data_IF_681547859662
#
_entry.id   IF_681547859662
#
_cell.length_a   1.000
_cell.length_b   1.000
_cell.length_c   1.000
_cell.angle_alpha   90.00
_cell.angle_beta   90.00
_cell.angle_gamma   90.00
#
_symmetry.space_group_name_H-M   'P 1'
#
loop_
_entity.id
_entity.type
_entity.pdbx_description
1 polymer ?
#
# COMPACT_ATOMS: atom_id res chain seq x y z
N UNK A 1 -30.72 5.09 1.69
CA UNK A 1 -28.85 5.44 1.81
C UNK A 1 -28.18 4.70 0.97
N UNK A 2 -27.70 3.50 1.81
CA UNK A 2 -26.55 2.57 1.12
C UNK A 2 -27.03 2.06 -0.36
N UNK A 3 -27.88 1.72 -0.48
CA UNK A 3 -28.55 1.15 -1.71
C UNK A 3 -28.59 1.98 -3.06
N UNK A 4 -28.79 3.57 -2.32
CA UNK A 4 -28.87 4.82 -3.33
C UNK A 4 -27.19 4.96 -3.57
N UNK A 5 -26.68 4.83 -3.06
CA UNK A 5 -24.83 5.16 -3.28
C UNK A 5 -24.58 3.68 -3.89
N UNK A 6 -24.99 2.87 -4.05
CA UNK A 6 -24.43 1.31 -4.95
C UNK A 6 -25.09 1.80 -6.28
N UNK A 7 -26.36 1.90 -6.34
CA UNK A 7 -26.79 2.25 -7.72
C UNK A 7 -26.20 3.32 -8.16
N UNK A 8 -25.83 4.48 -7.78
CA UNK A 8 -24.60 5.39 -8.16
C UNK A 8 -23.39 5.17 -9.22
N UNK A 9 -23.16 4.54 -7.68
CA UNK A 9 -21.11 4.27 -8.22
C UNK A 9 -21.76 2.79 -9.33
N UNK A 10 -22.71 1.85 -9.14
CA UNK A 10 -22.87 1.28 -10.40
C UNK A 10 -22.84 1.66 -11.40
N UNK A 11 -24.01 2.72 -11.58
CA UNK A 11 -24.45 3.09 -12.85
C UNK A 11 -22.94 3.77 -13.78
N UNK A 12 -21.95 4.73 -12.23
CA UNK A 12 -20.77 5.02 -13.61
C UNK A 12 -19.97 4.04 -13.83
N UNK A 13 -19.69 2.66 -13.34
CA UNK A 13 -18.68 2.09 -13.76
C UNK A 13 -19.61 1.18 -15.03
N UNK A 14 -20.86 0.53 -15.23
CA UNK A 14 -21.52 0.47 -16.88
C UNK A 14 -21.03 1.45 -17.24
N UNK A 15 -21.46 2.80 -17.23
CA UNK A 15 -21.42 3.95 -18.26
C UNK A 15 -19.60 3.80 -18.83
N UNK A 16 -18.93 3.72 -17.75
CA UNK A 16 -17.29 3.61 -18.12
C UNK A 16 -16.98 2.97 -19.33
N UNK A 17 -16.22 2.89 -19.90
CA UNK A 17 -15.56 2.81 -21.06
C UNK A 17 -14.89 1.44 -20.81
N UNK A 18 -14.06 1.64 -20.14
CA UNK A 18 -13.01 0.48 -18.68
C UNK A 18 -12.94 0.98 -17.29
N UNK A 19 -12.47 -0.43 -16.35
CA UNK A 19 -12.28 -0.20 -15.24
C UNK A 19 -11.63 -0.90 -14.85
N UNK A 20 -11.10 -1.10 -13.70
CA UNK A 20 -10.30 -2.06 -12.73
C UNK A 20 -10.77 -2.24 -11.43
N UNK A 21 -10.31 -3.22 -11.19
CA UNK A 21 -10.81 -3.60 -9.53
C UNK A 21 -9.53 -3.46 -8.73
N UNK A 22 -9.40 -3.35 -7.60
CA UNK A 22 -8.25 -4.29 -6.80
C UNK A 22 -8.98 -4.83 -5.42
N UNK A 23 -9.03 -5.69 -5.16
CA UNK A 23 -9.61 -6.95 -3.86
C UNK A 23 -8.46 -7.11 -3.01
N UNK A 24 -8.66 -7.95 -1.71
CA UNK A 24 -7.99 -7.79 -0.65
C UNK A 24 -8.66 -8.72 0.69
N UNK A 25 -8.31 -9.72 1.37
CA UNK A 25 -9.16 -10.13 2.24
C UNK A 25 -8.69 -10.53 3.71
N UNK A 26 -9.13 -9.94 4.31
CA UNK A 26 -9.10 -9.82 5.85
C UNK A 26 -9.92 -10.90 6.67
N UNK A 27 -9.40 -10.97 8.18
CA UNK A 27 -10.21 -11.91 8.99
C UNK A 27 -10.60 -10.49 10.05
N UNK A 28 -12.35 -10.65 10.56
CA UNK A 28 -12.68 -9.70 11.19
C UNK A 28 -12.65 -10.70 12.57
N UNK A 29 -13.11 -9.11 13.48
CA UNK A 29 -13.27 -9.45 14.69
C UNK A 29 -14.19 -10.77 15.22
N UNK A 30 -14.79 -11.31 14.33
CA UNK A 30 -16.03 -12.58 14.77
C UNK A 30 -15.67 -14.07 13.79
N UNK A 31 -13.89 -13.62 13.33
CA UNK A 31 -13.03 -15.11 12.84
C UNK A 31 -13.69 -14.93 11.37
N UNK A 32 -14.39 -14.11 10.66
CA UNK A 32 -15.02 -14.36 9.54
C UNK A 32 -13.98 -13.47 8.28
N UNK A 33 -13.86 -14.02 7.29
CA UNK A 33 -13.00 -14.09 6.16
C UNK A 33 -13.93 -12.96 5.55
N UNK A 34 -13.57 -11.55 5.02
CA UNK A 34 -14.04 -11.14 4.88
C UNK A 34 -13.43 -10.26 3.27
N UNK A 35 -14.35 -10.19 1.78
CA UNK A 35 -13.60 -9.68 0.75
C UNK A 35 -13.61 -8.60 0.83
N UNK A 36 -12.92 -7.51 0.50
CA UNK A 36 -13.03 -6.17 0.50
C UNK A 36 -12.94 -5.60 -1.30
N UNK A 37 -13.46 -4.94 -1.94
CA UNK A 37 -13.15 -4.66 -3.04
C UNK A 37 -13.85 -3.39 -3.66
N UNK A 38 -12.81 -2.72 -4.33
CA UNK A 38 -12.90 -1.52 -4.78
C UNK A 38 -12.47 -1.19 -6.63
N UNK A 39 -13.00 -0.28 -7.18
CA UNK A 39 -13.02 0.06 -8.66
C UNK A 39 -12.79 1.20 -8.84
N UNK A 40 -12.02 0.99 -10.07
CA UNK A 40 -11.78 2.53 -10.82
C UNK A 40 -12.34 2.43 -11.91
N UNK A 41 -12.76 3.54 -12.44
CA UNK A 41 -13.56 3.70 -13.49
C UNK A 41 -13.83 5.14 -13.95
N UNK A 42 -14.37 5.62 -15.21
CA UNK A 42 -13.84 6.88 -16.49
C UNK A 42 -14.91 7.28 -15.78
N UNK A 43 -15.63 8.22 -15.41
CA UNK A 43 -16.86 9.78 -15.54
C UNK A 43 -16.70 11.20 -15.58
N UNK A 44 -17.81 11.45 -16.28
CA UNK A 44 -17.20 13.03 -17.19
C UNK A 44 -15.50 13.49 -16.93
N UNK A 45 -15.00 12.58 -17.90
CA UNK A 45 -13.74 12.64 -18.07
C UNK A 45 -12.45 13.11 -16.67
N UNK A 46 -12.94 12.19 -15.57
CA UNK A 46 -12.16 12.06 -14.56
C UNK A 46 -12.23 10.09 -14.27
N UNK A 47 -10.93 10.06 -13.70
CA UNK A 47 -11.14 8.84 -13.01
C UNK A 47 -11.33 9.01 -11.69
N UNK A 48 -12.24 7.53 -11.33
CA UNK A 48 -12.64 7.81 -10.28
C UNK A 48 -12.27 6.53 -9.31
N UNK A 49 -12.15 6.85 -7.78
CA UNK A 49 -12.21 5.35 -7.21
C UNK A 49 -13.34 5.30 -5.88
N UNK A 50 -14.07 4.29 -5.96
CA UNK A 50 -14.84 4.17 -4.89
C UNK A 50 -14.97 2.78 -4.35
N UNK A 51 -15.55 2.47 -3.48
CA UNK A 51 -15.95 1.10 -2.78
C UNK A 51 -17.10 0.43 -3.43
N UNK A 52 -16.68 -0.93 -3.67
CA UNK A 52 -17.59 -1.88 -4.81
C UNK A 52 -18.65 -2.43 -3.99
N UNK A 53 -17.93 -3.26 -2.91
CA UNK A 53 -18.62 -4.74 -1.97
C UNK A 53 -17.34 -4.78 -0.70
N UNK A 54 -17.79 -5.53 0.56
CA UNK A 54 -17.34 -6.07 0.80
C UNK A 54 -18.52 -7.12 1.99
N UNK A 55 -18.20 -8.30 1.54
CA UNK A 55 -18.86 -10.03 1.48
C UNK A 55 -18.31 -10.81 2.76
N UNK A 56 -18.72 -11.12 3.44
CA UNK A 56 -18.39 -12.91 4.03
C UNK A 56 -17.87 -13.58 2.96
N UNK A 57 -16.85 -14.16 3.57
CA UNK A 57 -16.32 -15.42 2.87
C UNK A 57 -16.68 -16.68 3.40
N UNK A 58 -17.82 -17.80 3.35
CA UNK A 58 -18.20 -19.11 3.99
C UNK A 58 -17.42 -19.90 4.84
N UNK A 59 -16.36 -20.23 4.28
CA UNK A 59 -15.75 -21.27 5.01
C UNK A 59 -14.26 -21.09 4.97
N UNK A 60 -14.20 -21.39 3.67
CA UNK A 60 -12.33 -20.99 3.07
C UNK A 60 -12.20 -19.92 2.15
N UNK A 61 -10.92 -19.29 2.06
CA UNK A 61 -10.33 -18.44 1.07
C UNK A 61 -10.26 -18.67 0.26
N UNK A 62 -10.64 -19.41 -1.02
CA UNK A 62 -9.86 -20.18 -1.91
C UNK A 62 -10.66 -19.13 -3.23
N UNK A 63 -9.76 -19.41 -4.07
CA UNK A 63 -9.60 -18.53 -5.32
C UNK A 63 -11.33 -18.74 -5.68
N UNK A 64 -11.94 -20.20 -5.90
CA UNK A 64 -13.39 -20.28 -6.58
C UNK A 64 -14.02 -19.45 -5.39
N UNK A 65 -13.98 -19.60 -4.03
CA UNK A 65 -14.98 -18.84 -3.60
C UNK A 65 -15.02 -17.42 -3.65
N UNK A 66 -13.76 -16.78 -3.76
CA UNK A 66 -13.60 -15.61 -3.99
C UNK A 66 -13.73 -14.80 -5.77
N UNK A 67 -13.68 -15.92 -6.85
CA UNK A 67 -14.31 -15.83 -8.10
C UNK A 67 -15.82 -15.72 -7.91
N UNK A 68 -15.99 -16.81 -7.33
CA UNK A 68 -17.73 -16.67 -7.07
C UNK A 68 -18.49 -15.66 -6.59
N UNK A 69 -17.64 -15.17 -6.02
CA UNK A 69 -18.63 -13.82 -5.00
C UNK A 69 -18.03 -12.53 -5.93
N UNK A 70 -17.17 -12.57 -6.70
CA UNK A 70 -16.73 -11.30 -7.85
C UNK A 70 -18.00 -11.42 -8.95
N UNK A 71 -17.92 -12.52 -9.14
CA UNK A 71 -18.45 -13.23 -10.60
C UNK A 71 -20.34 -12.78 -10.19
N UNK A 72 -21.04 -13.20 -9.39
CA UNK A 72 -22.02 -13.22 -8.62
C UNK A 72 -22.37 -11.70 -8.33
N UNK A 73 -21.18 -10.79 -8.06
CA UNK A 73 -21.37 -9.58 -7.90
C UNK A 73 -21.54 -8.89 -9.29
N UNK A 74 -20.90 -8.84 -10.43
CA UNK A 74 -20.67 -8.25 -11.41
C UNK A 74 -22.01 -8.96 -12.54
N UNK A 75 -22.55 -10.14 -12.18
CA UNK A 75 -24.16 -10.43 -12.84
C UNK A 75 -24.76 -9.57 -12.51
N UNK A 76 -25.29 -9.92 -10.81
CA UNK A 76 -26.11 -8.98 -10.20
C UNK A 76 -26.16 -7.77 -10.43
N UNK A 77 -25.22 -7.11 -10.72
CA UNK A 77 -25.22 -5.56 -11.13
C UNK A 77 -25.21 -5.35 -11.94
N UNK A 78 -24.69 -6.32 -12.94
CA UNK A 78 -25.26 -6.24 -14.43
C UNK A 78 -23.82 -5.53 -15.23
N UNK A 79 -22.71 -5.35 -14.61
CA UNK A 79 -21.46 -4.57 -14.98
C UNK A 79 -20.63 -6.06 -16.07
N UNK A 80 -19.90 -5.51 -16.98
CA UNK A 80 -19.55 -6.83 -17.91
C UNK A 80 -17.63 -6.92 -17.71
N UNK A 81 -17.58 -7.87 -17.75
CA UNK A 81 -15.95 -8.47 -17.77
C UNK A 81 -15.14 -8.19 -18.95
N UNK A 82 -15.71 -7.93 -20.20
CA UNK A 82 -14.96 -7.23 -21.35
C UNK A 82 -14.46 -6.19 -21.16
N UNK A 83 -15.06 -5.30 -19.65
CA UNK A 83 -14.54 -3.93 -19.74
C UNK A 83 -13.77 -3.75 -18.58
N UNK A 84 -13.19 -5.06 -17.74
CA UNK A 84 -12.23 -4.97 -16.88
C UNK A 84 -10.80 -4.94 -17.59
N UNK A 85 -10.33 -3.96 -17.32
CA UNK A 85 -8.91 -3.71 -17.69
C UNK A 85 -7.95 -4.06 -16.56
N UNK A 86 -7.98 -4.03 -15.52
CA UNK A 86 -6.98 -4.48 -14.36
C UNK A 86 -7.86 -5.15 -13.35
N UNK A 87 -6.50 -6.01 -12.47
CA UNK A 87 -7.11 -6.51 -11.43
C UNK A 87 -5.51 -6.63 -10.42
N UNK A 88 -6.15 -5.96 -9.43
CA UNK A 88 -4.33 -5.47 -8.45
C UNK A 88 -5.04 -6.52 -7.23
N UNK A 89 -4.37 -7.47 -6.60
CA UNK A 89 -4.09 -8.22 -5.63
C UNK A 89 -2.72 -8.39 -4.65
N UNK A 90 -2.84 -8.91 -3.80
CA UNK A 90 -1.55 -8.99 -2.63
C UNK A 90 -1.32 -10.83 -3.96
N UNK A 91 -0.05 -10.86 -2.98
CA UNK A 91 1.26 -12.01 -3.52
C UNK A 91 0.28 -13.97 -3.47
N UNK A 92 -0.78 -13.35 -2.52
CA UNK A 92 -1.24 -14.99 -1.62
C UNK A 92 -1.66 -16.20 -2.83
N UNK A 93 -1.19 -17.32 -2.38
CA UNK A 93 -1.93 -18.24 -3.11
C UNK A 93 -2.91 -18.51 -3.39
N UNK A 94 -3.57 -18.25 -3.16
CA UNK A 94 -5.29 -18.53 -3.50
C UNK A 94 -5.19 -17.12 -4.78
N UNK A 95 -4.87 -16.07 -4.52
CA UNK A 95 -4.71 -15.20 -6.14
C UNK A 95 -3.85 -15.75 -6.73
N UNK A 96 -2.84 -15.72 -7.04
CA UNK A 96 -1.58 -16.36 -7.93
C UNK A 96 -1.58 -17.74 -8.60
N UNK A 97 -1.89 -18.42 -8.09
CA UNK A 97 -1.73 -20.00 -8.19
C UNK A 97 -2.05 -20.20 -9.72
N UNK A 98 -1.05 -20.91 -10.64
CA UNK A 98 -0.70 -20.81 -11.85
C UNK A 98 -1.81 -21.68 -12.31
N UNK A 99 -2.54 -22.75 -11.59
CA UNK A 99 -3.22 -23.48 -12.31
C UNK A 99 -4.92 -23.39 -11.96
N UNK A 100 -4.98 -22.31 -11.00
CA UNK A 100 -6.47 -22.24 -10.01
C UNK A 100 -6.23 -20.75 -9.57
N UNK A 101 -5.65 -20.22 -9.52
CA UNK A 101 -5.75 -19.15 -8.74
C UNK A 101 -6.66 -18.17 -9.18
N UNK A 102 -7.24 -16.78 -8.34
CA UNK A 102 -8.32 -16.12 -8.52
C UNK A 102 -7.57 -15.18 -10.40
N UNK A 103 -6.53 -14.94 -10.26
CA UNK A 103 -6.40 -13.58 -11.34
C UNK A 103 -6.74 -15.15 -13.15
N UNK A 104 -6.12 -16.14 -12.71
CA UNK A 104 -5.89 -17.01 -13.99
C UNK A 104 -7.79 -16.92 -14.11
N UNK A 105 -8.52 -17.14 -13.20
CA UNK A 105 -9.82 -17.44 -13.41
C UNK A 105 -10.06 -16.24 -14.06
N UNK A 106 -9.88 -14.71 -13.58
CA UNK A 106 -10.49 -13.84 -14.37
C UNK A 106 -10.14 -13.45 -15.17
N UNK A 107 -8.70 -13.75 -16.08
CA UNK A 107 -8.18 -13.68 -17.15
C UNK A 107 -8.82 -14.16 -18.01
N UNK A 108 -9.47 -15.56 -17.66
CA UNK A 108 -10.15 -16.06 -18.53
C UNK A 108 -11.72 -15.39 -19.16
N UNK A 109 -12.05 -14.82 -18.36
CA UNK A 109 -13.44 -14.24 -18.73
C UNK A 109 -12.87 -12.82 -19.48
N UNK A 110 -12.18 -12.20 -18.68
CA UNK A 110 -11.70 -11.09 -19.32
C UNK A 110 -10.47 -10.68 -19.73
N UNK A 111 -10.13 -11.50 -20.85
CA UNK A 111 -8.38 -11.65 -21.52
C UNK A 111 -7.69 -10.55 -21.72
N UNK A 112 -8.37 -9.13 -21.25
CA UNK A 112 -7.48 -7.68 -21.70
C UNK A 112 -7.02 -7.46 -20.19
N UNK A 113 -7.51 -8.21 -19.07
CA UNK A 113 -7.41 -7.49 -17.53
C UNK A 113 -5.68 -8.22 -17.31
N UNK A 114 -5.02 -6.72 -17.54
CA UNK A 114 -3.22 -7.00 -16.48
C UNK A 114 -3.73 -6.96 -14.79
N UNK A 115 -3.12 -8.59 -14.30
CA UNK A 115 -3.02 -8.43 -13.25
C UNK A 115 -1.69 -8.00 -12.93
N UNK A 116 -1.74 -6.63 -11.86
CA UNK A 116 -0.77 -6.16 -11.16
C UNK A 116 -0.61 -6.49 -9.61
N UNK A 117 0.21 -7.39 -9.38
CA UNK A 117 0.55 -7.49 -7.73
C UNK A 117 0.95 -6.29 -6.77
N UNK A 118 0.35 -6.16 -5.76
CA UNK A 118 0.18 -4.71 -5.40
C UNK A 118 1.61 -4.87 -4.81
N UNK A 119 1.70 -3.27 -4.61
CA UNK A 119 3.38 -2.56 -5.11
C UNK A 119 3.81 -3.09 -3.35
N UNK A 120 2.63 -2.51 -2.66
CA UNK A 120 2.52 -2.10 -1.02
C UNK A 120 3.36 -3.28 -0.56
N UNK A 121 2.37 -4.70 -1.12
CA UNK A 121 2.89 -6.14 -0.68
C UNK A 121 4.27 -6.64 -1.15
N UNK A 122 4.78 -6.21 -2.43
CA UNK A 122 5.93 -6.58 -2.65
C UNK A 122 7.24 -5.98 -2.11
N UNK A 123 7.13 -4.69 -1.78
CA UNK A 123 7.45 -3.69 -0.88
C UNK A 123 8.14 -4.18 0.53
N UNK A 124 7.12 -4.62 0.94
CA UNK A 124 6.88 -5.39 2.12
C UNK A 124 7.76 -6.61 1.87
N UNK A 125 7.57 -7.34 1.24
CA UNK A 125 8.54 -8.68 0.87
C UNK A 125 9.72 -8.15 0.66
N UNK A 126 10.30 -7.65 -0.16
CA UNK A 126 11.57 -7.09 -0.65
C UNK A 126 12.48 -6.82 0.92
N UNK A 127 11.44 -6.13 1.86
CA UNK A 127 12.30 -5.57 3.15
C UNK A 127 12.40 -6.70 3.88
N UNK A 128 11.78 -7.90 3.87
CA UNK A 128 11.76 -9.20 4.73
C UNK A 128 13.00 -9.91 5.30
N UNK A 129 13.69 -9.88 4.38
CA UNK A 129 15.45 -10.23 3.82
C UNK A 129 16.44 -9.66 4.51
N UNK A 130 16.89 -10.48 5.78
CA UNK A 130 18.01 -9.39 7.22
C UNK A 130 18.91 -10.32 7.22
N UNK A 131 19.97 -10.20 7.61
CA UNK A 131 20.82 -10.85 7.85
C UNK A 131 20.77 -11.77 9.78
N UNK A 132 20.83 -12.51 10.15
CA UNK A 132 20.40 -13.05 10.71
C UNK A 132 20.66 -12.27 12.55
N UNK A 133 22.10 -11.58 12.10
CA UNK A 133 22.70 -10.44 13.58
C UNK A 133 21.28 -9.74 13.87
N UNK A 134 20.74 -9.00 12.49
CA UNK A 134 19.60 -7.87 12.76
C UNK A 134 18.67 -8.74 12.92
N UNK A 135 17.89 -9.98 12.73
CA UNK A 135 17.01 -10.26 12.96
C UNK A 135 17.24 -10.68 14.80
N UNK A 136 17.96 -10.97 15.28
CA UNK A 136 18.35 -11.67 16.84
C UNK A 136 17.69 -10.25 17.31
N UNK A 137 18.55 -8.93 16.78
CA UNK A 137 18.31 -7.81 17.69
C UNK A 137 17.42 -7.18 17.34
N UNK A 138 15.86 -7.10 16.35
CA UNK A 138 14.84 -6.98 16.49
C UNK A 138 13.79 -8.03 16.96
N UNK A 139 13.80 -9.44 17.10
CA UNK A 139 13.45 -10.33 18.14
C UNK A 139 13.37 -9.78 19.59
N UNK A 140 14.63 -9.17 20.08
CA UNK A 140 15.16 -9.26 21.46
C UNK A 140 14.41 -7.82 21.37
N UNK A 141 14.19 -6.67 20.92
CA UNK A 141 13.74 -5.58 21.11
C UNK A 141 12.18 -5.59 20.45
N UNK A 142 11.49 -6.59 20.29
CA UNK A 142 10.43 -6.71 20.38
C UNK A 142 9.71 -7.43 21.96
N UNK A 143 10.69 -8.31 22.23
CA UNK A 143 10.91 -9.11 23.86
C UNK A 143 10.88 -7.54 24.74
N UNK A 144 11.97 -6.62 24.41
CA UNK A 144 11.99 -5.36 25.44
C UNK A 144 10.71 -5.03 25.26
N UNK A 145 10.21 -4.32 24.14
CA UNK A 145 8.92 -3.89 24.15
C UNK A 145 7.66 -4.38 24.87
N UNK A 146 7.52 -5.81 24.46
CA UNK A 146 6.49 -6.48 25.33
C UNK A 146 6.23 -6.76 26.37
N UNK A 147 7.99 -6.85 27.59
CA UNK A 147 8.35 -6.97 28.34
C UNK A 147 7.31 -6.15 29.16
N UNK A 148 7.19 -4.82 28.60
CA UNK A 148 7.01 -3.15 29.44
C UNK A 148 5.23 -3.05 29.26
N UNK A 149 5.05 -3.44 28.04
CA UNK A 149 3.61 -3.20 27.71
C UNK A 149 2.45 -4.49 27.61
N UNK A 150 3.05 -5.44 27.75
CA UNK A 150 2.01 -6.38 28.02
C UNK A 150 0.93 -6.98 29.14
N UNK A 151 1.88 -6.13 30.23
CA UNK A 151 1.70 -5.97 31.98
C UNK A 151 0.93 -4.21 32.17
N UNK A 152 -0.26 -4.49 32.37
CA UNK A 152 -0.86 -2.68 32.53
C UNK A 152 -0.16 -1.72 33.75
N UNK A 153 0.50 -2.88 34.50
CA UNK A 153 1.44 -2.55 35.59
C UNK A 153 2.90 -2.06 35.52
N UNK A 154 3.81 -2.54 34.37
CA UNK A 154 4.73 -2.32 34.01
C UNK A 154 4.44 -1.00 33.35
N UNK A 155 3.38 -0.80 32.36
CA UNK A 155 3.36 0.64 31.59
C UNK A 155 3.08 1.65 32.33
N UNK A 156 2.49 1.47 33.61
CA UNK A 156 2.20 2.23 34.47
C UNK A 156 3.63 3.27 35.34
N UNK A 157 3.91 1.95 35.79
CA UNK A 157 5.56 2.27 36.21
C UNK A 157 6.09 2.84 36.13
N UNK A 158 6.56 2.32 33.87
CA UNK A 158 7.07 2.97 33.22
C UNK A 158 7.28 4.64 32.53
N UNK A 159 5.64 4.09 32.83
CA UNK A 159 5.01 5.90 32.44
C UNK A 159 5.54 7.13 33.71
N UNK A 160 5.54 6.74 34.78
CA UNK A 160 6.01 7.59 36.13
C UNK A 160 7.95 7.59 35.97
N UNK A 161 7.99 6.06 35.74
CA UNK A 161 9.53 6.69 35.66
C UNK A 161 9.99 7.36 33.96
N UNK A 162 9.64 7.37 33.02
CA UNK A 162 9.95 8.34 32.21
C UNK A 162 9.27 10.23 32.47
N UNK A 163 8.36 10.08 32.99
CA UNK A 163 7.97 11.81 33.60
C UNK A 163 9.45 12.19 34.71
N UNK A 164 9.54 10.97 35.42
CA UNK A 164 10.51 11.61 37.01
C UNK A 164 12.12 11.58 35.83
N UNK A 165 12.26 10.99 35.18
CA UNK A 165 13.55 11.21 34.35
C UNK A 165 13.11 12.34 33.09
N UNK A 166 12.32 13.32 33.14
CA UNK A 166 11.88 13.82 32.10
C UNK A 166 11.70 13.99 30.73
N UNK A 167 11.58 12.52 30.45
CA UNK A 167 11.80 12.03 28.88
C UNK A 167 11.15 12.90 28.40
N UNK A 168 11.00 13.21 26.85
CA UNK A 168 10.44 13.43 25.89
C UNK A 168 9.17 12.71 25.70
N UNK A 169 8.60 11.76 26.01
CA UNK A 169 7.59 10.36 26.15
C UNK A 169 7.53 9.65 27.08
N UNK A 170 6.19 9.52 27.42
CA UNK A 170 6.30 8.54 28.08
C UNK A 170 5.53 7.42 28.31
N UNK A 171 5.58 7.09 26.92
CA UNK A 171 5.35 5.52 27.08
C UNK A 171 6.04 4.88 25.80
N UNK A 172 6.45 3.15 25.73
CA UNK A 172 7.00 3.12 24.46
C UNK A 172 5.30 2.40 23.19
N UNK A 173 6.00 1.86 21.76
CA UNK A 173 4.55 1.84 21.11
C UNK A 173 4.71 0.65 20.91
N UNK A 174 3.06 -0.06 21.17
CA UNK A 174 2.58 -1.33 21.17
C UNK A 174 2.73 -2.14 19.53
N UNK A 175 3.83 -3.10 19.60
CA UNK A 175 4.60 -3.49 18.31
C UNK A 175 3.15 -4.37 17.98
N UNK A 176 3.04 -4.43 16.63
CA UNK A 176 1.69 -5.36 15.84
C UNK A 176 3.06 -5.85 15.04
N UNK A 177 2.51 -7.21 15.24
CA UNK A 177 2.93 -8.38 14.07
C UNK A 177 1.82 -8.35 12.85
N UNK A 178 0.68 -8.12 12.58
CA UNK A 178 0.41 -7.79 11.43
C UNK A 178 0.87 -6.70 10.37
N UNK A 179 1.28 -5.88 10.96
CA UNK A 179 1.99 -5.04 10.41
C UNK A 179 3.08 -4.31 9.91
N UNK A 180 3.94 -5.00 9.31
CA UNK A 180 5.69 -4.73 9.61
C UNK A 180 6.33 -3.80 9.66
N UNK A 181 5.37 -2.71 8.86
CA UNK A 181 5.83 -1.27 8.66
C UNK A 181 5.39 -0.54 10.21
N UNK A 182 4.64 -1.06 11.16
CA UNK A 182 4.82 -0.62 12.29
C UNK A 182 5.63 -0.71 13.40
N UNK A 183 6.61 -1.49 12.95
CA UNK A 183 7.97 -1.51 13.61
C UNK A 183 9.13 -0.57 13.80
N UNK A 184 9.25 -0.10 12.58
CA UNK A 184 9.95 1.40 12.38
C UNK A 184 9.77 2.33 13.24
N UNK A 185 8.48 2.74 14.05
CA UNK A 185 7.74 3.55 15.22
C UNK A 185 8.59 2.91 16.13
N UNK A 186 8.08 2.14 16.37
CA UNK A 186 8.21 1.02 17.76
C UNK A 186 9.86 1.13 17.99
N UNK A 187 10.88 0.69 17.08
CA UNK A 187 12.41 0.98 17.06
C UNK A 187 12.64 2.05 17.15
N UNK A 188 12.63 3.42 16.72
CA UNK A 188 12.86 4.41 16.97
C UNK A 188 12.22 5.35 18.28
N UNK A 189 11.33 4.97 18.83
CA UNK A 189 10.55 4.91 20.18
C UNK A 189 11.56 4.25 21.26
N UNK A 190 11.98 3.08 20.79
CA UNK A 190 12.83 2.30 22.11
C UNK A 190 14.03 2.72 21.81
N UNK A 191 14.46 3.27 20.84
CA UNK A 191 16.11 4.33 20.91
C UNK A 191 15.89 5.78 21.57
N UNK A 192 15.17 6.46 21.41
CA UNK A 192 14.71 7.49 22.16
C UNK A 192 14.71 7.39 23.49
N UNK A 193 14.12 6.28 24.18
CA UNK A 193 13.70 5.70 25.59
C UNK A 193 14.66 4.87 26.22
N UNK A 194 15.86 4.66 25.55
CA UNK A 194 16.84 3.82 26.04
C UNK A 194 17.34 3.56 27.39
N UNK A 195 17.62 4.76 27.93
CA UNK A 195 18.04 4.87 29.03
C UNK A 195 16.95 4.20 30.22
N UNK A 196 16.10 4.79 29.88
CA UNK A 196 14.64 4.67 31.06
C UNK A 196 14.28 3.30 30.89
N UNK A 197 14.19 2.71 29.59
CA UNK A 197 13.85 1.06 29.26
C UNK A 197 15.33 0.35 30.39
N UNK A 198 16.33 0.88 30.17
CA UNK A 198 17.52 0.23 30.46
C UNK A 198 17.46 0.04 32.06
N UNK A 199 17.14 1.70 32.27
CA UNK A 199 16.90 1.72 34.11
C UNK A 199 15.39 0.88 34.81
N UNK A 200 14.63 0.93 33.91
CA UNK A 200 13.41 0.10 34.10
C UNK A 200 13.52 -1.28 34.55
N UNK A 201 14.27 -2.07 32.84
CA UNK A 201 14.42 -3.57 33.19
C UNK A 201 15.28 -4.00 34.66
N UNK A 202 16.32 -3.00 34.92
CA UNK A 202 17.58 -3.23 35.72
C UNK A 202 16.35 -3.47 37.08
N UNK A 203 15.57 -2.17 37.55
CA UNK A 203 14.67 -2.55 38.74
C UNK A 203 13.87 -3.29 38.66
N UNK A 204 13.38 -4.09 37.54
CA UNK A 204 12.91 -5.47 37.73
C UNK A 204 13.42 -6.29 37.44
N UNK A 205 14.51 -6.13 37.59
CA UNK A 205 15.52 -7.43 37.34
C UNK A 205 15.29 -8.13 36.27
N UNK A 206 15.27 -7.76 35.12
CA UNK A 206 14.72 -8.10 33.92
C UNK A 206 16.32 -8.70 32.87
N UNK A 207 16.24 -10.01 32.69
CA UNK A 207 17.60 -10.18 31.68
C UNK A 207 17.27 -9.82 30.83
N UNK A 208 16.80 -8.94 29.85
CA UNK A 208 16.35 -7.68 28.85
C UNK A 208 17.85 -6.87 28.80
N UNK A 209 18.02 -6.60 30.40
CA UNK A 209 18.92 -5.23 30.29
C UNK A 209 20.03 -5.62 30.04
N UNK A 210 20.67 -6.56 29.86
CA UNK A 210 21.98 -6.53 29.27
C UNK A 210 22.24 -6.33 27.56
N UNK A 211 21.07 -6.12 27.36
CA UNK A 211 21.11 -5.90 25.96
C UNK A 211 21.53 -4.45 25.48
N UNK A 212 20.52 -3.55 26.26
CA UNK A 212 20.86 -2.14 25.92
C UNK A 212 21.72 -1.63 26.66
N UNK A 213 22.93 -2.22 27.87
CA UNK A 213 24.28 -2.28 27.61
C UNK A 213 25.24 -2.36 26.89
N UNK A 214 24.65 -3.50 26.01
CA UNK A 214 25.68 -3.64 24.82
C UNK A 214 25.64 -2.58 23.73
N UNK A 215 26.92 -1.95 23.64
CA UNK A 215 26.77 -1.06 22.44
C UNK A 215 26.87 -1.62 21.61
N UNK A 216 27.18 -2.98 20.75
CA UNK A 216 26.62 -3.14 19.56
C UNK A 216 25.58 -3.65 19.47
N UNK A 217 24.81 -3.86 20.23
CA UNK A 217 23.00 -4.13 20.27
C UNK A 217 22.52 -2.87 19.57
N UNK A 218 23.13 -1.78 20.89
CA UNK A 218 22.39 -0.42 20.69
C UNK A 218 22.63 0.06 19.20
N UNK A 219 24.11 -0.28 18.68
CA UNK A 219 23.99 0.04 17.22
C UNK A 219 23.77 -0.52 15.78
N UNK A 220 23.28 -1.71 16.72
CA UNK A 220 22.29 -2.25 15.00
C UNK A 220 20.96 -2.04 15.52
N UNK A 221 20.27 -1.83 16.91
CA UNK A 221 18.97 -1.26 17.15
C UNK A 221 18.46 -0.39 16.17
N UNK A 222 19.61 0.78 16.49
CA UNK A 222 19.62 2.12 16.14
C UNK A 222 19.71 1.99 14.47
N UNK A 223 20.45 1.49 13.49
CA UNK A 223 20.55 1.02 12.06
C UNK A 223 18.95 0.70 11.88
N UNK A 224 18.49 -0.31 12.46
CA UNK A 224 17.77 -1.24 12.43
C UNK A 224 15.80 -0.06 12.35
N UNK A 225 16.54 1.17 13.57
CA UNK A 225 15.48 2.32 13.39
C UNK A 225 15.10 3.16 12.18
N UNK A 226 16.77 3.23 11.91
CA UNK A 226 16.37 4.58 10.64
C UNK A 226 16.30 3.38 9.36
N UNK A 227 17.02 2.76 8.87
CA UNK A 227 16.43 1.74 8.02
C UNK A 227 14.99 1.12 7.62
N UNK A 228 13.93 1.18 9.17
CA UNK A 228 12.80 1.44 9.07
C UNK A 228 11.88 2.03 8.32
N UNK A 229 12.52 3.15 8.98
CA UNK A 229 12.41 4.57 8.68
C UNK A 229 12.43 4.68 7.28
N UNK A 230 13.41 4.75 6.92
CA UNK A 230 13.14 5.22 5.08
C UNK A 230 12.30 3.91 4.02
N UNK A 231 12.45 2.75 4.85
CA UNK A 231 11.17 2.15 4.20
C UNK A 231 9.99 1.81 4.02
N UNK A 232 9.78 2.78 5.45
CA UNK A 232 8.48 3.56 5.73
C UNK A 232 8.23 4.38 4.95
N UNK A 233 8.94 5.43 4.57
CA UNK A 233 8.92 6.34 3.77
C UNK A 233 8.60 6.01 2.37
N UNK A 234 9.30 5.42 1.96
CA UNK A 234 9.07 4.46 0.99
C UNK A 234 7.60 3.83 0.82
N UNK A 235 6.88 3.18 1.88
CA UNK A 235 5.61 2.77 1.92
C UNK A 235 4.96 3.46 1.87
N UNK A 236 5.09 4.71 2.28
CA UNK A 236 3.83 6.06 2.38
C UNK A 236 3.62 6.51 0.97
N UNK A 237 4.97 6.73 0.61
CA UNK A 237 4.82 7.34 -0.90
C UNK A 237 4.12 6.44 -1.75
N UNK A 238 3.91 4.92 -1.72
CA UNK A 238 3.37 4.23 -2.55
C UNK A 238 2.03 4.18 -2.60
N UNK A 239 1.16 4.72 -0.96
CA UNK A 239 0.12 4.74 -0.89
C UNK A 239 -0.25 5.96 -1.71
N UNK A 240 -1.72 6.16 -1.33
CA UNK A 240 -2.56 7.29 -1.94
C UNK A 240 -3.46 6.51 -3.05
N UNK A 241 -4.10 8.30 -3.15
CA UNK A 241 -5.00 7.99 -4.02
C UNK A 241 -4.74 8.31 -5.58
N UNK A 242 -5.16 8.06 -6.79
CA UNK A 242 -5.09 7.94 -8.12
C UNK A 242 -3.56 7.75 -8.53
N UNK A 243 -3.10 6.98 -7.57
CA UNK A 243 -1.63 6.06 -7.79
C UNK A 243 -1.90 5.27 -9.25
N UNK A 244 -0.62 5.76 -10.00
CA UNK A 244 -0.72 4.73 -11.24
C UNK A 244 0.56 4.46 -11.51
N UNK A 245 1.08 3.26 -12.40
CA UNK A 245 2.12 2.97 -12.72
C UNK A 245 3.59 3.54 -12.67
N UNK A 246 3.20 4.51 -13.49
CA UNK A 246 4.75 5.60 -13.59
C UNK A 246 5.45 6.12 -12.23
N UNK A 247 3.81 6.59 -11.72
CA UNK A 247 4.40 7.13 -10.17
C UNK A 247 4.91 6.39 -9.24
N UNK A 248 4.93 4.97 -9.05
CA UNK A 248 4.86 3.80 -8.45
C UNK A 248 6.17 3.50 -8.94
N UNK A 249 6.70 3.22 -10.45
CA UNK A 249 7.90 2.74 -10.76
C UNK A 249 8.74 3.56 -10.12
N UNK A 250 8.27 5.03 -10.68
CA UNK A 250 9.20 6.35 -10.31
C UNK A 250 9.94 6.26 -8.68
N UNK A 251 8.96 5.70 -7.78
CA UNK A 251 9.47 6.50 -6.46
C UNK A 251 10.38 4.78 -5.78
N UNK A 252 9.77 3.84 -6.73
CA UNK A 252 10.93 2.09 -6.24
C UNK A 252 12.01 2.68 -7.20
N UNK A 253 12.42 3.14 -8.29
CA UNK A 253 13.57 3.61 -8.78
C UNK A 253 14.28 4.58 -8.55
N UNK A 254 13.75 5.55 -7.36
CA UNK A 254 14.49 6.53 -6.55
C UNK A 254 14.88 6.18 -5.37
N UNK A 255 14.04 4.46 -4.62
CA UNK A 255 14.42 4.08 -3.71
C UNK A 255 15.82 2.97 -3.94
N UNK A 256 15.80 2.91 -4.74
CA UNK A 256 16.49 1.97 -5.65
C UNK A 256 17.92 2.53 -5.43
N UNK A 257 18.08 3.41 -6.24
CA UNK A 257 19.46 4.54 -6.34
C UNK A 257 19.84 4.83 -5.07
N UNK A 258 18.99 5.62 -4.11
CA UNK A 258 18.84 5.50 -2.66
C UNK A 258 19.84 4.32 -2.17
N UNK A 259 19.21 3.05 -2.54
CA UNK A 259 20.07 1.89 -2.46
C UNK A 259 21.53 1.50 -2.36
N UNK A 260 21.62 2.31 -3.75
CA UNK A 260 23.15 2.04 -4.49
C UNK A 260 24.41 3.14 -4.18
N UNK A 261 23.72 4.00 -3.13
CA UNK A 261 24.42 5.07 -2.66
C UNK A 261 24.83 5.37 -1.62
N UNK A 262 23.92 3.92 -0.27
CA UNK A 262 23.92 4.22 0.65
C UNK A 262 25.22 3.37 1.03
N UNK A 263 24.72 1.79 -0.13
CA UNK A 263 25.95 0.63 -0.27
C UNK A 263 27.52 1.42 -0.38
N UNK A 264 27.30 2.50 -1.20
CA UNK A 264 28.37 3.29 -1.74
C UNK A 264 29.29 3.85 -0.73
N UNK A 265 28.45 4.23 0.42
CA UNK A 265 28.70 5.06 1.53
C UNK A 265 29.57 4.27 2.58
N UNK A 266 28.47 3.30 3.08
CA UNK A 266 28.96 2.03 4.05
C UNK A 266 29.98 1.53 3.85
N UNK A 267 30.43 1.27 2.32
CA UNK A 267 31.72 0.35 2.32
C UNK A 267 32.71 1.52 1.99
N UNK A 268 32.57 2.84 2.24
CA UNK A 268 33.88 3.86 2.43
C UNK A 268 33.58 4.06 4.09
N UNK A 269 32.80 3.29 5.05
CA UNK A 269 32.74 3.76 6.67
C UNK A 269 32.58 5.19 7.06
N UNK A 270 31.22 5.74 5.85
CA UNK A 270 30.28 6.68 6.59
C UNK A 270 29.11 6.16 6.60
N UNK A 271 28.37 6.64 7.67
CA UNK A 271 27.20 6.24 8.04
C UNK A 271 26.05 7.41 8.13
N UNK A 272 26.59 8.55 7.87
CA UNK A 272 25.68 10.03 7.89
C UNK A 272 24.29 9.76 7.23
N UNK A 273 24.13 8.66 6.71
CA UNK A 273 22.89 8.53 6.11
C UNK A 273 21.43 7.98 7.55
N UNK A 274 22.50 7.33 8.35
CA UNK A 274 21.67 6.60 9.39
C UNK A 274 21.85 7.54 10.39
N UNK A 275 20.99 8.49 10.83
CA UNK A 275 21.44 9.38 12.29
C UNK A 275 21.13 9.16 13.68
N UNK A 276 20.58 8.05 13.62
CA UNK A 276 20.06 7.27 14.72
C UNK A 276 21.48 6.47 14.96
N UNK A 277 22.02 5.87 14.17
CA UNK A 277 23.06 4.76 13.96
C UNK A 277 23.93 5.69 14.53
N UNK A 278 24.36 7.03 13.63
CA UNK A 278 25.52 7.74 14.22
C UNK A 278 25.52 8.43 15.49
N UNK A 279 24.55 9.38 15.77
CA UNK A 279 24.55 9.59 16.99
C UNK A 279 24.77 8.54 18.22
N UNK A 280 24.31 7.06 18.11
CA UNK A 280 24.92 5.73 19.25
C UNK A 280 26.63 5.69 18.40
N UNK A 281 27.07 5.75 17.50
CA UNK A 281 28.30 5.40 17.25
C UNK A 281 29.24 6.13 18.00
N UNK A 282 29.08 7.82 17.75
CA UNK A 282 29.56 9.05 18.39
C UNK A 282 29.74 8.98 19.86
N UNK A 283 28.21 8.87 20.60
CA UNK A 283 28.01 8.92 21.95
C UNK A 283 28.55 7.55 23.12
N UNK A 284 28.82 6.16 21.87
CA UNK A 284 29.74 5.56 23.25
C UNK A 284 31.08 4.74 22.27
N UNK A 285 31.66 6.13 21.42
CA UNK A 285 33.29 5.93 20.54
C UNK A 285 33.21 4.47 20.12
N UNK A 286 32.14 3.59 19.45
CA UNK A 286 32.19 2.86 18.70
C UNK A 286 32.74 2.56 17.58
N UNK A 287 33.49 2.00 16.84
CA UNK A 287 34.32 2.45 15.44
C UNK A 287 33.18 2.13 14.61
N UNK A 288 32.74 2.39 13.29
CA UNK A 288 31.63 2.09 12.44
C UNK A 288 32.23 0.98 11.88
N UNK A 289 33.35 0.44 11.73
CA UNK A 289 33.93 -0.48 11.48
C UNK A 289 33.09 -2.15 12.22
N UNK A 290 32.95 -2.00 13.36
CA UNK A 290 32.24 -2.36 14.16
C UNK A 290 30.82 -3.60 13.45
N UNK A 291 29.87 -2.40 12.96
CA UNK A 291 28.62 -2.97 12.10
C UNK A 291 28.32 -2.81 11.03
N UNK A 292 29.68 -2.22 10.13
CA UNK A 292 29.98 -1.99 8.88
C UNK A 292 29.61 -3.31 8.24
N UNK A 293 30.09 -4.28 8.50
CA UNK A 293 29.94 -5.58 7.42
C UNK A 293 28.44 -6.28 7.57
N UNK A 294 27.83 -5.70 8.98
CA UNK A 294 26.44 -6.79 9.05
C UNK A 294 25.15 -5.48 8.43
N UNK A 295 25.50 -4.24 8.26
CA UNK A 295 25.30 -3.03 7.58
C UNK A 295 25.23 -3.72 5.96
N UNK A 296 26.73 -3.75 5.39
CA UNK A 296 26.56 -4.12 3.77
C UNK A 296 26.00 -5.00 3.55
N UNK A 297 25.87 -6.14 4.49
CA UNK A 297 25.20 -7.24 4.01
C UNK A 297 23.93 -6.82 3.73
N UNK A 298 23.38 -6.35 4.74
CA UNK A 298 21.76 -5.88 4.79
C UNK A 298 21.42 -5.11 3.69
N UNK A 299 22.07 -4.06 3.23
CA UNK A 299 21.92 -3.22 1.94
C UNK A 299 22.23 -3.80 0.75
N UNK A 300 22.70 -4.87 0.59
CA UNK A 300 22.97 -5.62 -0.50
C UNK A 300 22.22 -6.53 -0.76
N UNK A 301 21.58 -7.40 0.26
CA UNK A 301 20.69 -8.12 0.27
C UNK A 301 19.01 -7.56 -0.12
N UNK A 302 18.91 -5.66 0.39
CA UNK A 302 17.89 -5.42 -0.06
C UNK A 302 17.89 -5.13 -1.22
N UNK A 303 18.92 -4.09 -1.64
CA UNK A 303 18.94 -4.02 -3.17
C UNK A 303 18.78 -4.99 -4.31
N UNK A 304 19.46 -6.46 -3.97
CA UNK A 304 18.95 -7.98 -4.67
C UNK A 304 17.21 -7.94 -5.14
N UNK A 305 17.17 -7.96 -3.64
CA UNK A 305 15.31 -8.55 -3.50
C UNK A 305 14.66 -7.23 -4.38
N UNK A 306 15.20 -5.55 -3.95
CA UNK A 306 14.35 -4.71 -4.82
C UNK A 306 14.52 -5.07 -6.68
N UNK A 307 15.26 -5.55 -6.61
CA UNK A 307 15.59 -5.43 -8.11
C UNK A 307 14.88 -7.21 -8.38
N UNK A 308 14.65 -8.13 -7.83
CA UNK A 308 13.97 -9.35 -8.02
C UNK A 308 12.49 -8.46 -8.13
N UNK A 309 11.87 -8.12 -7.14
CA UNK A 309 10.54 -8.10 -7.25
C UNK A 309 9.99 -6.35 -8.25
N UNK A 310 11.11 -5.88 -8.44
CA UNK A 310 10.59 -4.47 -9.09
C UNK A 310 11.76 -4.63 -10.42
N UNK A 311 11.06 -5.36 -11.36
CA UNK A 311 11.75 -5.48 -12.48
C UNK A 311 12.16 -3.85 -13.08
N UNK A 312 12.36 -3.70 -14.27
CA UNK A 312 12.69 -2.75 -15.00
C UNK A 312 11.38 -2.20 -16.07
N UNK A 313 11.22 -1.02 -15.80
CA UNK A 313 9.43 -0.45 -16.72
C UNK A 313 9.72 -0.64 -17.92
N UNK A 314 8.36 -1.43 -18.63
CA UNK A 314 8.29 -1.52 -19.98
C UNK A 314 8.56 -0.68 -21.10
N UNK A 315 9.60 -0.70 -21.78
CA UNK A 315 10.02 0.40 -22.72
C UNK A 315 8.73 0.90 -23.78
N UNK A 316 8.24 0.05 -23.48
CA UNK A 316 7.20 0.13 -24.98
C UNK A 316 5.95 1.14 -24.20
N UNK A 317 5.64 1.57 -22.84
CA UNK A 317 5.23 2.20 -22.26
C UNK A 317 5.24 3.99 -22.06
N UNK A 318 6.49 4.10 -22.28
CA UNK A 318 7.07 5.12 -22.02
C UNK A 318 6.89 6.45 -22.67
N UNK A 319 6.09 6.60 -24.19
CA UNK A 319 5.18 7.47 -24.76
C UNK A 319 3.62 8.05 -24.28
N UNK A 320 3.29 7.03 -23.02
CA UNK A 320 2.52 7.32 -22.32
C UNK A 320 2.39 8.63 -21.39
N UNK A 321 3.93 8.67 -20.87
CA UNK A 321 4.14 9.43 -19.69
C UNK A 321 4.78 10.81 -20.63
N UNK A 322 5.15 10.57 -21.51
CA UNK A 322 5.95 11.90 -22.10
C UNK A 322 5.45 11.60 -24.03
N UNK A 323 4.47 11.75 -24.59
CA UNK A 323 4.25 11.96 -25.70
C UNK A 323 4.89 13.19 -26.65
N UNK A 324 5.68 13.71 -26.42
CA UNK A 324 6.32 14.92 -26.89
C UNK A 324 8.02 14.46 -27.23
N UNK A 325 8.72 13.48 -26.37
CA UNK A 325 9.35 13.25 -26.37
C UNK A 325 9.61 11.39 -26.46
N UNK A 326 8.98 11.25 -27.56
CA UNK A 326 9.07 10.07 -28.33
C UNK A 326 10.00 9.08 -29.12
N UNK A 327 10.94 8.32 -28.34
CA UNK A 327 12.14 7.52 -29.08
C UNK A 327 11.30 6.11 -30.08
N UNK A 328 12.30 6.35 -30.74
CA UNK A 328 11.93 5.50 -31.92
C UNK A 328 12.08 4.36 -31.72
N UNK A 329 12.51 3.49 -30.48
CA UNK A 329 12.03 2.11 -30.03
C UNK A 329 11.05 1.91 -29.58
N UNK A 330 10.12 3.06 -28.96
CA UNK A 330 8.98 2.54 -28.32
C UNK A 330 7.93 2.05 -29.54
N UNK A 331 8.37 2.44 -31.07
CA UNK A 331 7.16 2.54 -31.85
C UNK A 331 6.67 1.10 -32.33
N UNK A 332 7.72 0.01 -31.69
CA UNK A 332 6.90 -1.52 -31.95
C UNK A 332 6.02 -2.24 -31.23
N UNK A 333 5.11 -1.28 -30.30
CA UNK A 333 4.26 -1.47 -29.45
C UNK A 333 3.04 -0.71 -29.95
N UNK A 334 3.27 0.05 -30.94
CA UNK A 334 2.37 1.14 -31.53
C UNK A 334 1.56 0.56 -33.03
N UNK A 335 0.81 0.32 -33.25
CA UNK A 335 -0.25 0.33 -34.70
C UNK A 335 0.71 1.81 -35.34
N UNK A 336 0.34 1.31 -36.95
CA UNK A 336 1.00 2.85 -37.77
C UNK A 336 -0.37 3.75 -37.15
N UNK A 337 -1.57 3.90 -37.62
CA UNK A 337 -2.68 4.34 -36.85
C UNK A 337 -1.89 5.04 -35.73
N UNK A 338 -1.93 4.65 -34.93
CA UNK A 338 -1.39 4.80 -33.43
C UNK A 338 -0.35 5.83 -33.44
N UNK A 339 0.86 5.30 -34.35
CA UNK A 339 1.72 6.27 -34.44
C UNK A 339 1.57 7.63 -35.49
N UNK A 340 0.32 7.72 -36.30
CA UNK A 340 0.52 8.85 -37.31
C UNK A 340 0.22 9.70 -35.80
N UNK A 341 -1.11 9.11 -35.20
CA UNK A 341 -1.78 9.66 -34.38
C UNK A 341 -1.01 10.66 -33.05
N UNK A 342 -0.25 9.81 -32.99
CA UNK A 342 0.77 10.39 -31.51
C UNK A 342 1.99 11.23 -32.25
N UNK A 343 2.36 11.27 -33.56
CA UNK A 343 3.08 12.31 -34.47
C UNK A 343 2.30 13.19 -34.91
N UNK A 344 1.33 13.57 -34.71
CA UNK A 344 0.33 14.95 -34.73
C UNK A 344 0.04 15.64 -33.28
N UNK A 345 -0.38 14.79 -32.12
CA UNK A 345 -0.79 14.86 -30.98
C UNK A 345 0.82 15.52 -30.25
N UNK A 346 1.92 14.71 -30.63
CA UNK A 346 3.55 15.08 -30.27
C UNK A 346 3.81 17.13 -30.98
N UNK A 347 3.54 16.72 -32.46
CA UNK A 347 3.74 18.37 -32.67
C UNK A 347 2.93 19.42 -32.39
N UNK A 348 1.70 19.14 -31.19
CA UNK A 348 0.79 20.30 -30.96
C UNK A 348 1.57 21.05 -29.76
N UNK A 349 1.68 22.27 -29.33
CA UNK A 349 2.46 22.92 -28.42
C UNK A 349 1.50 23.04 -27.43
N UNK A 350 -0.09 23.10 -28.09
CA UNK A 350 -1.04 23.61 -27.03
C UNK A 350 -1.20 22.13 -26.14
N UNK A 351 -1.14 21.08 -26.53
CA UNK A 351 -1.18 19.77 -25.66
C UNK A 351 0.10 19.35 -24.74
N UNK A 352 1.30 20.38 -25.58
CA UNK A 352 2.25 20.04 -24.82
C UNK A 352 2.23 20.27 -23.09
N UNK A 353 1.65 22.34 -23.11
CA UNK A 353 1.91 22.83 -21.88
C UNK A 353 0.51 22.26 -21.34
N UNK A 354 -0.64 21.54 -22.12
CA UNK A 354 -1.54 20.74 -21.16
C UNK A 354 -1.25 19.73 -20.17
N UNK A 355 -0.22 19.19 -20.87
CA UNK A 355 0.60 18.18 -20.11
C UNK A 355 1.08 18.27 -18.71
N UNK A 356 1.98 19.60 -19.01
CA UNK A 356 2.06 20.13 -17.55
C UNK A 356 1.84 20.37 -16.83
N UNK A 357 0.34 20.98 -17.04
CA UNK A 357 -0.66 21.77 -16.12
C UNK A 357 -1.42 20.44 -15.52
N UNK A 358 -1.89 19.39 -16.08
CA UNK A 358 -2.75 18.25 -15.59
C UNK A 358 -1.99 16.81 -15.43
N UNK A 359 -2.95 16.60 -14.39
CA UNK A 359 -2.68 14.61 -13.83
C UNK A 359 -2.43 14.38 -15.37
N UNK A 360 -1.54 13.41 -15.74
CA UNK A 360 -1.89 12.56 -17.04
C UNK A 360 -2.68 11.31 -17.35
N UNK A 361 -3.37 11.44 -16.49
CA UNK A 361 -5.00 10.39 -16.49
C UNK A 361 -5.83 11.68 -17.23
N UNK A 362 -6.01 12.52 -16.55
CA UNK A 362 -6.68 13.78 -17.02
C UNK A 362 -6.44 14.51 -18.65
N UNK A 363 -5.18 14.70 -18.94
CA UNK A 363 -4.57 14.73 -19.87
C UNK A 363 -4.96 13.47 -21.23
N UNK A 364 -4.90 12.38 -21.15
CA UNK A 364 -5.00 11.28 -21.94
C UNK A 364 -6.75 11.51 -22.54
N UNK A 365 -7.61 11.88 -21.14
CA UNK A 365 -9.13 11.90 -21.35
C UNK A 365 -9.30 13.30 -22.04
N UNK A 366 -8.51 14.20 -21.84
CA UNK A 366 -9.07 15.72 -22.59
C UNK A 366 -8.96 15.42 -24.10
N UNK A 367 -7.78 14.55 -24.80
CA UNK A 367 -7.33 14.36 -25.96
C UNK A 367 -8.52 13.10 -26.48
N UNK A 368 -8.93 12.68 -25.68
CA UNK A 368 -10.19 11.58 -26.12
C UNK A 368 -10.63 11.75 -27.96
N UNK A 369 -11.22 12.94 -27.48
CA UNK A 369 -12.23 13.00 -29.14
C UNK A 369 -11.44 13.33 -30.27
N UNK A 370 -10.09 13.82 -30.15
CA UNK A 370 -9.09 13.92 -31.16
C UNK A 370 -8.15 12.81 -31.71
N UNK A 371 -8.12 12.19 -30.66
CA UNK A 371 -6.96 11.01 -30.37
C UNK A 371 -7.61 9.41 -29.72
N UNK A 372 -8.74 9.10 -29.83
CA UNK A 372 -9.45 8.24 -29.62
C UNK A 372 -8.59 6.77 -29.46
N UNK A 373 -7.70 6.49 -30.57
CA UNK A 373 -6.97 5.28 -30.04
C UNK A 373 -6.11 5.29 -29.25
N UNK A 374 -4.81 6.39 -29.28
CA UNK A 374 -4.07 6.60 -28.09
C UNK A 374 -4.26 6.44 -26.57
N UNK A 375 -5.40 7.58 -26.76
CA UNK A 375 -5.93 8.01 -25.59
C UNK A 375 -6.78 6.38 -24.70
N UNK A 376 -7.49 5.73 -25.65
CA UNK A 376 -7.97 4.49 -25.17
C UNK A 376 -6.85 3.55 -24.82
N UNK A 377 -5.33 3.47 -25.21
CA UNK A 377 -4.89 2.72 -24.88
C UNK A 377 -3.89 3.03 -23.76
N UNK A 378 -3.31 4.53 -23.83
CA UNK A 378 -2.81 5.22 -22.72
C UNK A 378 -3.71 4.86 -21.41
N UNK A 379 -5.49 5.06 -21.66
CA UNK A 379 -6.16 4.98 -20.49
C UNK A 379 -6.02 3.34 -19.76
N UNK A 380 -6.17 2.09 -20.99
CA UNK A 380 -5.89 0.54 -20.19
C UNK A 380 -4.67 0.59 -19.49
N UNK A 381 -3.57 1.09 -20.06
CA UNK A 381 -2.37 1.53 -18.96
C UNK A 381 -2.47 2.13 -17.49
N UNK A 382 -3.13 3.11 -17.65
CA UNK A 382 -3.20 3.99 -16.94
C UNK A 382 -4.46 3.69 -15.53
N UNK A 383 -5.29 3.23 -15.49
CA UNK A 383 -6.75 2.64 -15.30
C UNK A 383 -6.16 1.50 -13.69
N UNK A 384 -5.55 0.03 -14.20
CA UNK A 384 -5.27 -0.84 -13.44
C UNK A 384 -4.40 0.04 -12.06
N UNK A 385 -4.86 -0.69 -10.72
CA UNK A 385 -4.46 -0.12 -9.84
C UNK A 385 -3.29 -0.68 -9.43
N UNK A 386 -2.70 -0.39 -9.09
CA UNK A 386 -0.99 -0.39 -8.43
C UNK A 386 -0.78 -1.27 -6.85
N UNK A 387 -2.13 -0.74 -6.25
CA UNK A 387 -1.65 -1.40 -4.56
C UNK A 387 -3.21 -1.77 -3.93
N UNK A 388 -3.43 -2.66 -3.09
CA UNK A 388 -4.24 -2.80 -2.74
C UNK A 388 -4.71 -1.65 -1.50
N UNK A 389 -4.25 -0.33 -1.26
CA UNK A 389 -4.32 0.17 -0.01
C UNK A 389 -5.92 0.79 0.02
N UNK A 390 -6.86 1.26 -0.65
CA UNK A 390 -7.64 1.18 -0.55
C UNK A 390 -8.52 0.27 0.06
N UNK A 391 -8.50 -1.05 0.15
CA UNK A 391 -8.97 -2.61 0.90
C UNK A 391 -8.31 -1.98 2.27
N UNK A 392 -6.78 -1.72 2.50
CA UNK A 392 -6.28 -1.55 3.81
C UNK A 392 -6.95 -0.41 4.56
N UNK A 393 -7.17 0.61 4.03
CA UNK A 393 -8.51 1.50 3.99
C UNK A 393 -9.53 1.44 4.49
N UNK A 394 -10.48 0.65 3.77
CA UNK A 394 -11.37 -0.32 3.92
C UNK A 394 -11.82 -0.90 5.19
N UNK A 395 -10.51 -1.98 5.42
CA UNK A 395 -10.11 -3.10 6.65
C UNK A 395 -10.03 -2.34 7.78
N UNK A 396 -9.36 -1.35 7.98
CA UNK A 396 -9.00 -0.03 8.69
C UNK A 396 -10.62 0.31 9.49
N UNK A 397 -11.73 0.78 8.41
CA UNK A 397 -12.72 1.16 8.65
C UNK A 397 -13.76 0.49 9.08
N UNK A 398 -13.71 -1.26 8.70
CA UNK A 398 -14.17 -2.73 9.29
C UNK A 398 -14.04 -2.64 10.51
N UNK A 399 -12.82 -2.96 11.04
CA UNK A 399 -12.37 -2.54 12.56
C UNK A 399 -13.06 -1.34 13.41
N UNK A 400 -13.23 -0.34 12.58
CA UNK A 400 -13.70 0.55 13.83
C UNK A 400 -15.62 0.24 13.64
N UNK A 401 -16.19 0.21 12.84
CA UNK A 401 -17.40 -0.26 12.65
C UNK A 401 -17.68 -1.63 13.23
N UNK A 402 -16.98 -2.51 13.06
CA UNK A 402 -17.56 -3.92 13.76
C UNK A 402 -16.37 -4.21 14.77
N UNK A 403 -16.69 -4.38 15.76
CA UNK A 403 -15.96 -4.48 16.88
C UNK A 403 -16.55 -5.65 18.15
N UNK A 404 -16.13 -6.02 19.06
CA UNK A 404 -15.92 -6.77 19.77
C UNK A 404 -17.37 -6.82 20.40
N UNK A 405 -18.22 -5.77 20.81
CA UNK A 405 -19.39 -5.78 20.77
C UNK A 405 -20.74 -5.68 19.74
N UNK A 406 -20.35 -5.38 18.91
CA UNK A 406 -21.23 -5.60 17.59
C UNK A 406 -20.53 -6.79 16.07
N UNK A 407 -19.95 -7.53 16.79
CA UNK A 407 -19.28 -8.80 15.48
C UNK A 407 -20.46 -9.27 15.30
N UNK A 408 -21.87 -9.29 14.98
CA UNK A 408 -22.72 -9.63 14.47
C UNK A 408 -23.37 -8.70 13.28
N UNK A 409 -22.91 -7.44 13.63
CA UNK A 409 -23.05 -6.52 12.24
C UNK A 409 -23.04 -7.12 11.17
N UNK A 410 -24.03 -6.87 9.98
CA UNK A 410 -23.71 -6.61 8.47
C UNK A 410 -23.22 -5.60 8.19
N UNK A 411 -22.05 -5.57 7.76
CA UNK A 411 -21.61 -3.85 7.92
C UNK A 411 -21.55 -3.34 6.57
N UNK A 412 -21.82 -4.47 5.24
CA UNK A 412 -21.98 -3.89 4.08
C UNK A 412 -22.65 -2.68 3.54
N UNK A 413 -23.42 -2.14 4.11
CA UNK A 413 -24.62 -0.84 3.92
C UNK A 413 -23.74 0.23 5.03
N UNK A 414 -22.77 0.09 5.87
CA UNK A 414 -22.47 1.07 7.12
C UNK A 414 -21.15 1.29 5.89
N UNK A 415 -19.89 0.45 5.91
CA UNK A 415 -18.85 0.83 4.93
C UNK A 415 -19.11 1.34 4.43
N UNK A 416 -20.31 1.07 2.96
CA UNK A 416 -20.66 2.08 1.87
C UNK A 416 -21.15 3.46 2.26
N UNK A 417 -21.63 3.60 3.08
CA UNK A 417 -21.82 5.41 3.63
C UNK A 417 -20.77 5.76 4.06
N UNK A 418 -19.66 5.25 4.74
CA UNK A 418 -18.45 5.42 5.04
C UNK A 418 -17.29 5.73 4.51
N UNK A 419 -17.05 4.85 3.42
CA UNK A 419 -16.17 4.56 2.02
C UNK A 419 -16.52 4.89 1.05
N UNK A 420 -18.11 4.94 0.24
CA UNK A 420 -17.89 5.70 -0.94
C UNK A 420 -18.01 7.33 -1.12
N UNK A 421 -17.11 7.54 -1.93
CA UNK A 421 -17.36 9.11 -2.63
C UNK A 421 -18.50 9.61 -2.78
N UNK A 422 -19.45 8.87 -3.35
CA UNK A 422 -20.93 9.22 -4.10
C UNK A 422 -21.64 9.32 -2.46
N UNK A 423 -22.41 10.56 -2.39
CA UNK A 423 -23.51 11.44 -1.10
C UNK A 423 -24.98 10.52 -1.51
N UNK A 424 -25.49 10.23 -0.29
CA UNK A 424 -27.02 9.92 -0.80
C UNK A 424 -27.66 11.10 -1.45
N UNK A 425 -28.71 10.72 -2.44
CA UNK A 425 -29.82 11.54 -2.78
C UNK A 425 -30.86 11.87 -2.00
N UNK A 426 -30.37 12.53 -0.93
CA UNK A 426 -31.59 12.85 0.34
C UNK A 426 -32.76 13.39 -0.52
N UNK A 427 -32.99 14.31 -1.47
CA UNK A 427 -34.35 14.87 -1.87
C UNK A 427 -34.53 13.67 -2.90
N UNK A 428 -34.55 12.72 -3.40
CA UNK A 428 -34.77 11.88 -4.53
C UNK A 428 -35.26 10.67 -3.62
N UNK A 429 -34.61 10.14 -2.39
CA UNK A 429 -35.05 9.33 -1.62
C UNK A 429 -36.79 10.06 -0.56
N UNK A 430 -36.11 11.29 -0.74
CA UNK A 430 -37.50 11.63 0.45
C UNK A 430 -38.60 11.66 -0.26
N UNK A 431 -38.47 12.24 -1.53
CA UNK A 431 -39.52 12.10 -2.68
C UNK A 431 -40.41 10.82 -3.07
N UNK A 432 -39.61 9.45 -2.76
CA UNK A 432 -40.14 8.20 -2.84
C UNK A 432 -40.71 8.06 -2.25
N UNK A 433 -40.66 8.17 -0.91
CA UNK A 433 -41.50 7.79 0.13
C UNK A 433 -42.55 8.57 0.63
N UNK A 434 -42.70 9.76 -0.15
CA UNK A 434 -44.09 10.59 0.21
C UNK A 434 -45.20 9.66 -0.47
N UNK A 435 -45.72 8.65 0.73
CA UNK A 435 -47.01 8.97 0.95
C UNK A 435 -47.36 8.93 2.70
N UNK A 436 -48.31 10.33 2.65
CA UNK A 436 -48.16 10.59 4.12
C UNK A 436 -49.56 9.63 4.24
N UNK A 437 -49.34 8.47 5.56
CA UNK A 437 -50.71 7.80 6.11
C UNK A 437 -51.17 9.13 6.66
N UNK A 438 -52.52 9.12 6.15
CA UNK A 438 -53.27 9.86 7.05
C UNK A 438 -53.61 8.91 7.93
N UNK A 439 -53.21 9.10 9.32
CA UNK A 439 -53.68 8.21 10.81
C UNK A 439 -54.84 9.01 10.82
N UNK A 440 -56.16 8.41 10.63
CA UNK A 440 -57.38 9.34 11.55
C UNK A 440 -57.45 8.39 12.79
#
# INVERSE_FOLDING_TARGET
MAYDVKEQVVNCVRQSPIHAIQLDESTDVAHCAQLMVYVRFINEQRVHEDFLFCVPLPARTTADEIFKALNEFYQNEGLEWSRCYGICTDGARAMTGRHSGLVKQVQTIAPAAVWNHCIIHRQALAAKTMPKELCVVLDEAVKVVNTIKSRALNTRLFSILCDEMGARFKQLLLHSEVRWLSRGKVLTRLCELQDEVLLFLTEINSPLAKHLADMNWLAMLAYLADIFDKINSLNTSLQGKEGHVFTAHDQVTGFRRKLDAWCARVGRGSMEMFPTLEDVLEKTALPPSSVQLVITAHLNGLRDQFAEYFGEEPLGNQWIRNPFSFPATARDALSLQEEEALAELSSNLDLKQRLVEMPITRFWLSVESEFPHVSAKAMRVLIPFTSTYLCECGFSALTLIKNKYRSRLQVQDDLRLFLSSAQPRIEHLCASKVRPHCSH
#
